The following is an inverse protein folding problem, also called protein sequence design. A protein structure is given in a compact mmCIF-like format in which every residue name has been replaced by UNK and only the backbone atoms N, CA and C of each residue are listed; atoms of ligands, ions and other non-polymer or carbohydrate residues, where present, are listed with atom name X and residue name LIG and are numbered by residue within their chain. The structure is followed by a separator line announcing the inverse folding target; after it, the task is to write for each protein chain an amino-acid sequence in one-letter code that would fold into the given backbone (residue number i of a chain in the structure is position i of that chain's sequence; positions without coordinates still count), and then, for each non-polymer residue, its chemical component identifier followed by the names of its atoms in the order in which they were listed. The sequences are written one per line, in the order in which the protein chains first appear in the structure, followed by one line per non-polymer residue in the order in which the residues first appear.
data_IF_901188792090
#
_entry.id   IF_901188792090
#
_cell.length_a   1.000
_cell.length_b   1.000
_cell.length_c   1.000
_cell.angle_alpha   90.00
_cell.angle_beta   90.00
_cell.angle_gamma   90.00
#
_symmetry.space_group_name_H-M   'P 1'
#
loop_
_entity.id
_entity.type
_entity.pdbx_description
1 polymer ?
#
# COMPACT_ATOMS: atom_id res chain seq x y z
N UNK A 1 22.25 -1.28 17.66
CA UNK A 1 21.26 -1.24 17.58
C UNK A 1 20.45 -0.42 17.12
N UNK A 2 19.35 -0.33 16.17
CA UNK A 2 18.50 0.80 15.43
C UNK A 2 17.44 1.63 16.58
N UNK A 3 17.66 1.42 17.62
CA UNK A 3 16.64 2.25 18.17
C UNK A 3 16.76 4.09 18.54
N UNK A 4 17.41 4.22 17.43
CA UNK A 4 17.40 6.35 17.45
C UNK A 4 17.57 6.49 15.86
N UNK A 5 16.62 5.93 15.66
CA UNK A 5 15.87 6.18 14.05
C UNK A 5 15.20 7.49 14.11
N UNK A 6 14.95 8.67 13.51
CA UNK A 6 14.14 10.00 13.87
C UNK A 6 12.62 9.48 13.86
N UNK A 7 12.07 8.34 12.70
CA UNK A 7 10.68 7.92 12.53
C UNK A 7 10.20 7.55 13.67
N UNK A 8 11.21 6.64 14.06
CA UNK A 8 11.05 5.40 15.69
C UNK A 8 10.97 6.49 16.54
N UNK A 9 11.73 7.72 16.71
CA UNK A 9 11.47 8.76 17.84
C UNK A 9 10.03 9.62 17.67
N UNK A 10 9.81 9.55 16.45
CA UNK A 10 8.69 10.49 16.18
C UNK A 10 7.39 9.60 16.25
N UNK A 11 6.98 8.04 16.10
CA UNK A 11 6.52 7.26 16.31
C UNK A 11 5.92 6.96 17.72
N UNK A 12 7.27 6.84 18.71
CA UNK A 12 7.48 6.87 20.27
C UNK A 12 6.36 8.13 21.16
N UNK A 13 6.93 9.16 20.38
CA UNK A 13 6.88 10.56 20.90
C UNK A 13 5.10 10.76 20.57
N UNK A 14 4.20 9.92 19.39
CA UNK A 14 3.11 10.01 19.02
C UNK A 14 2.36 9.12 20.40
N UNK A 15 3.08 7.87 20.13
CA UNK A 15 2.35 7.24 21.58
C UNK A 15 2.53 6.86 22.90
N UNK A 16 3.11 8.06 23.56
CA UNK A 16 3.64 8.46 24.76
C UNK A 16 2.15 8.67 25.14
N UNK A 17 2.28 8.26 26.79
CA UNK A 17 1.14 8.14 27.62
C UNK A 17 0.30 9.54 27.65
N UNK A 18 -0.81 10.19 27.72
CA UNK A 18 -1.59 11.65 27.75
C UNK A 18 -1.41 12.10 26.35
N UNK A 19 -0.89 11.33 25.26
CA UNK A 19 -1.14 11.89 23.72
C UNK A 19 -2.33 11.98 23.58
N UNK A 20 -2.92 13.14 23.23
CA UNK A 20 -4.50 13.13 22.39
C UNK A 20 -3.99 12.48 20.63
N UNK A 21 -5.22 11.73 20.66
CA UNK A 21 -5.12 10.81 19.20
C UNK A 21 -6.30 10.89 18.97
N UNK A 22 -6.13 11.48 17.33
CA UNK A 22 -7.58 11.48 16.53
C UNK A 22 -8.29 10.30 16.13
N UNK A 23 -9.28 9.97 16.07
CA UNK A 23 -9.85 8.50 15.64
C UNK A 23 -9.90 7.74 14.39
N UNK A 24 -9.49 8.80 13.69
CA UNK A 24 -8.73 8.21 12.12
C UNK A 24 -7.33 9.24 12.19
N UNK A 25 -6.08 8.64 12.81
CA UNK A 25 -4.79 8.99 12.73
C UNK A 25 -4.26 8.52 11.33
N UNK A 26 -4.60 9.37 10.54
CA UNK A 26 -3.47 8.93 9.64
C UNK A 26 -2.06 9.48 9.17
N UNK A 27 -1.48 10.15 10.35
CA UNK A 27 -0.11 10.54 10.87
C UNK A 27 0.50 9.16 11.09
N UNK A 28 -0.60 8.49 12.59
CA UNK A 28 0.21 7.23 13.02
C UNK A 28 0.19 6.21 11.68
N UNK A 29 -0.26 6.23 10.58
CA UNK A 29 -0.27 4.93 9.46
C UNK A 29 0.99 5.28 8.45
N UNK A 30 1.65 6.65 8.78
CA UNK A 30 2.97 7.01 7.76
C UNK A 30 3.84 6.76 8.85
N UNK A 31 3.70 7.23 10.35
CA UNK A 31 4.77 6.98 11.15
C UNK A 31 5.62 5.42 11.31
N UNK A 32 4.29 4.57 11.50
CA UNK A 32 4.94 3.16 11.78
C UNK A 32 5.47 3.15 9.91
N UNK A 33 4.75 3.48 8.96
CA UNK A 33 5.27 2.81 8.05
C UNK A 33 6.73 2.87 8.27
N UNK A 34 7.36 4.23 8.25
CA UNK A 34 8.37 4.87 8.20
C UNK A 34 9.80 4.33 9.38
N UNK A 35 8.91 4.23 10.50
CA UNK A 35 9.92 3.37 11.40
C UNK A 35 10.07 1.84 11.36
N UNK A 36 8.91 1.24 10.51
CA UNK A 36 9.44 -0.14 10.35
C UNK A 36 9.69 -0.51 9.39
N UNK A 37 10.14 0.32 8.23
CA UNK A 37 11.21 0.32 6.91
C UNK A 37 12.41 0.67 7.41
N UNK A 38 12.61 1.63 8.35
CA UNK A 38 14.11 1.77 9.24
C UNK A 38 14.54 1.00 9.66
N UNK A 39 14.01 0.41 10.34
CA UNK A 39 14.16 -0.61 11.90
C UNK A 39 14.06 -1.53 11.05
N UNK A 40 13.81 -2.11 9.07
CA UNK A 40 14.28 -3.50 8.94
C UNK A 40 12.69 -4.52 9.17
N UNK A 41 11.98 -3.75 10.02
CA UNK A 41 10.62 -4.36 10.04
C UNK A 41 9.94 -5.04 9.18
N UNK A 42 8.84 -6.28 9.41
CA UNK A 42 7.68 -6.31 8.16
C UNK A 42 6.58 -5.72 9.39
N UNK A 43 5.57 -4.86 8.09
CA UNK A 43 4.59 -4.63 8.01
C UNK A 43 3.65 -4.98 8.27
N UNK A 44 2.21 -5.22 9.01
CA UNK A 44 0.93 -6.15 8.72
C UNK A 44 0.01 -4.91 8.73
N UNK A 45 -0.67 -4.74 7.23
CA UNK A 45 -2.06 -3.84 7.03
C UNK A 45 -3.00 -4.83 7.07
N UNK A 46 -4.01 -4.68 7.65
CA UNK A 46 -5.62 -5.38 7.66
C UNK A 46 -6.40 -3.79 7.73
N UNK A 47 -7.62 -3.81 7.11
CA UNK A 47 -8.67 -3.57 7.40
C UNK A 47 -9.92 -4.54 7.70
N UNK A 48 -11.10 -3.99 8.00
CA UNK A 48 -12.24 -4.78 8.70
C UNK A 48 -12.33 -6.06 7.53
N UNK A 49 -12.67 -5.97 6.50
CA UNK A 49 -13.05 -6.71 5.46
C UNK A 49 -11.26 -7.64 5.04
N UNK A 50 -10.60 -6.79 5.27
CA UNK A 50 -9.15 -7.19 4.33
C UNK A 50 -8.84 -7.01 2.74
N UNK A 51 -10.27 -6.74 2.34
CA UNK A 51 -9.83 -6.22 0.98
C UNK A 51 -9.80 -4.68 0.81
N UNK A 52 -10.69 -3.69 -0.18
CA UNK A 52 -10.30 -2.79 -0.98
C UNK A 52 -9.19 -2.28 -0.03
N UNK A 53 -9.52 -1.73 1.17
CA UNK A 53 -8.61 -0.54 2.24
C UNK A 53 -6.96 -1.36 2.55
N UNK A 54 -7.20 -2.63 2.75
CA UNK A 54 -5.61 -3.16 2.63
C UNK A 54 -5.18 -2.86 1.37
N UNK A 55 -5.84 -3.49 0.13
CA UNK A 55 -5.28 -3.41 -0.82
C UNK A 55 -4.91 -2.00 -1.60
N UNK A 56 -5.48 -1.33 -1.48
CA UNK A 56 -5.21 0.57 -1.47
C UNK A 56 -3.57 0.86 -0.84
N UNK A 57 -3.74 0.27 0.71
CA UNK A 57 -2.25 1.09 1.58
C UNK A 57 -1.25 0.56 0.79
N UNK A 58 -1.49 -1.34 0.61
CA UNK A 58 -0.25 -1.92 0.08
C UNK A 58 0.10 -1.51 -1.68
N UNK A 59 -0.86 -1.00 -2.05
CA UNK A 59 -0.49 -0.66 -3.60
C UNK A 59 0.29 1.16 -3.54
N UNK A 60 -0.26 1.72 -2.54
CA UNK A 60 0.33 2.70 -2.46
C UNK A 60 1.77 3.01 -1.61
N UNK A 61 1.71 1.56 -0.64
CA UNK A 61 3.25 1.86 -0.41
C UNK A 61 4.12 1.39 -1.03
N UNK A 62 3.97 0.39 -1.73
CA UNK A 62 5.30 -0.11 -2.75
C UNK A 62 5.09 0.70 -3.70
N UNK A 63 4.18 1.24 -3.87
CA UNK A 63 4.35 2.49 -5.36
C UNK A 63 5.07 3.79 -4.79
N UNK A 64 5.18 4.42 -3.33
CA UNK A 64 5.79 5.14 -3.20
C UNK A 64 7.71 4.75 -2.60
N UNK A 65 7.43 3.40 -2.50
CA UNK A 65 8.56 2.57 -2.03
C UNK A 65 9.66 2.58 -3.18
N UNK A 66 9.02 2.24 -4.26
CA UNK A 66 9.57 1.90 -5.52
C UNK A 66 9.83 3.33 -6.58
N UNK A 67 9.11 4.57 -6.08
CA UNK A 67 9.59 5.67 -6.35
C UNK A 67 10.71 6.44 -6.02
N UNK A 68 10.47 6.37 -4.76
CA UNK A 68 11.82 6.77 -3.65
C UNK A 68 12.87 6.18 -3.67
N UNK A 69 13.12 4.48 -4.58
CA UNK A 69 13.82 3.68 -5.35
C UNK A 69 14.37 4.47 -6.21
N UNK A 70 13.75 4.98 -7.13
CA UNK A 70 13.30 5.54 -8.46
C UNK A 70 13.84 4.64 -9.48
N UNK A 71 13.34 3.60 -9.50
CA UNK A 71 13.27 2.18 -10.14
C UNK A 71 11.82 2.40 -11.07
N UNK A 72 10.95 3.36 -10.97
CA UNK A 72 10.31 3.56 -11.82
C UNK A 72 9.86 5.06 -12.18
N UNK A 73 9.90 5.55 -13.27
CA UNK A 73 9.81 7.07 -13.66
C UNK A 73 8.47 7.64 -12.61
N UNK A 74 8.10 8.67 -12.51
CA UNK A 74 7.16 9.36 -11.55
C UNK A 74 5.99 9.71 -12.18
N UNK A 75 5.93 9.72 -13.17
CA UNK A 75 4.68 9.49 -14.53
C UNK A 75 3.81 8.24 -14.24
N UNK A 76 4.18 7.28 -14.44
CA UNK A 76 3.88 5.80 -13.72
C UNK A 76 3.85 5.33 -12.62
N UNK A 77 3.85 5.98 -11.33
CA UNK A 77 3.69 5.64 -10.24
C UNK A 77 2.26 5.30 -9.94
N UNK A 78 1.69 6.60 -10.55
CA UNK A 78 0.16 6.29 -10.58
C UNK A 78 -0.44 5.21 -11.01
N UNK A 79 -0.16 4.50 -12.40
CA UNK A 79 -0.47 3.19 -12.91
C UNK A 79 0.02 2.20 -12.31
N UNK A 80 0.88 2.25 -11.83
CA UNK A 80 1.39 1.23 -10.78
C UNK A 80 0.43 1.00 -9.75
N UNK A 81 0.04 2.14 -9.13
CA UNK A 81 -0.60 2.09 -7.94
C UNK A 81 -1.97 1.22 -8.23
N UNK A 82 -2.38 2.04 -9.54
CA UNK A 82 -3.84 1.62 -9.44
C UNK A 82 -4.18 0.23 -10.04
N UNK A 83 -2.83 -0.40 -11.12
CA UNK A 83 -2.92 -2.09 -11.62
C UNK A 83 -2.67 -2.75 -10.17
N UNK A 84 -1.68 -2.07 -8.76
CA UNK A 84 -1.36 -3.04 -7.73
C UNK A 84 -2.49 -2.83 -6.85
N UNK A 85 -3.70 -2.08 -6.71
CA UNK A 85 -4.60 -1.74 -5.93
C UNK A 85 -5.79 -2.93 -6.66
N UNK A 86 -6.11 -2.66 -8.19
CA UNK A 86 -6.92 -3.75 -8.71
C UNK A 86 -6.79 -5.30 -8.36
N UNK A 87 -5.47 -5.58 -8.34
CA UNK A 87 -5.01 -6.76 -8.41
C UNK A 87 -5.22 -7.35 -7.15
N UNK A 88 -4.18 -6.52 -6.23
CA UNK A 88 -4.33 -7.40 -4.51
C UNK A 88 -5.96 -7.55 -4.20
N UNK A 89 -6.87 -6.38 -4.57
CA UNK A 89 -8.63 -6.64 -3.76
C UNK A 89 -9.12 -7.37 -4.20
N UNK A 90 -8.68 -7.75 -5.49
CA UNK A 90 -9.60 -8.63 -6.44
C UNK A 90 -9.21 -10.21 -5.74
N UNK A 91 -7.57 -10.61 -5.43
CA UNK A 91 -7.03 -11.74 -4.63
C UNK A 91 -7.37 -11.97 -3.50
N UNK A 92 -7.46 -10.74 -2.46
CA UNK A 92 -8.31 -10.59 -1.35
C UNK A 92 -9.44 -10.96 -1.51
N UNK A 93 -10.41 -10.41 -2.17
CA UNK A 93 -11.71 -10.91 -2.05
C UNK A 93 -11.93 -12.07 -2.42
N UNK A 94 -11.17 -13.14 -3.03
CA UNK A 94 -11.50 -14.26 -3.74
C UNK A 94 -11.07 -15.18 -2.61
N UNK A 95 -9.67 -14.84 -1.56
CA UNK A 95 -9.53 -15.75 -0.70
C UNK A 95 -10.52 -15.94 0.53
N UNK A 96 -11.09 -14.37 0.90
CA UNK A 96 -12.32 -13.91 1.35
C UNK A 96 -13.26 -14.96 1.24
N UNK A 97 -14.12 -15.02 -0.23
CA UNK A 97 -14.79 -15.83 -0.27
C UNK A 97 -14.53 -17.44 -0.22
N UNK A 98 -13.17 -17.91 -0.10
CA UNK A 98 -12.85 -19.22 -0.24
C UNK A 98 -12.99 -19.71 -1.69
N UNK A 99 -12.82 -18.50 -1.87
CA UNK A 99 -13.04 -19.50 -3.92
C UNK A 99 -11.53 -18.60 -4.47
N UNK A 100 -10.76 -19.86 -5.46
CA UNK A 100 -10.00 -19.46 -6.06
C UNK A 100 -10.30 -17.99 -6.91
N UNK A 101 -8.81 -17.30 -7.32
CA UNK A 101 -8.73 -16.18 -8.29
C UNK A 101 -8.92 -16.75 -9.50
N UNK A 102 -10.15 -16.49 -10.33
CA UNK A 102 -10.77 -16.89 -11.50
C UNK A 102 -9.76 -16.03 -12.28
N UNK A 103 -8.35 -16.16 -12.91
CA UNK A 103 -7.84 -14.89 -13.55
C UNK A 103 -8.51 -14.55 -14.71
N UNK A 104 -8.55 -13.87 -15.30
CA UNK A 104 -8.45 -13.22 -16.68
C UNK A 104 -7.12 -12.29 -16.78
N UNK A 105 -6.19 -13.00 -16.83
CA UNK A 105 -4.86 -11.79 -16.47
C UNK A 105 -5.07 -10.72 -17.79
N UNK A 106 -5.67 -10.61 -18.78
CA UNK A 106 -5.94 -9.34 -19.79
C UNK A 106 -6.58 -8.55 -19.00
N UNK A 107 -7.46 -8.70 -17.89
CA UNK A 107 -8.10 -7.23 -17.38
C UNK A 107 -7.07 -6.32 -16.41
N UNK A 108 -5.99 -7.17 -16.01
CA UNK A 108 -4.70 -6.59 -14.82
C UNK A 108 -3.81 -5.58 -16.16
N UNK A 109 -3.64 -6.34 -17.33
CA UNK A 109 -3.50 -5.76 -18.18
C UNK A 109 -3.48 -4.69 -19.14
N UNK A 110 -5.19 -4.44 -19.18
CA UNK A 110 -6.10 -3.49 -19.24
C UNK A 110 -5.85 -2.49 -19.02
N UNK A 111 -5.74 -2.83 -17.31
CA UNK A 111 -5.85 -1.45 -16.64
C UNK A 111 -4.31 -0.84 -16.65
N UNK A 112 -3.26 -1.52 -16.83
CA UNK A 112 -2.16 -1.02 -16.89
C UNK A 112 -1.59 -0.13 -18.29
N UNK A 113 -2.74 -0.24 -18.99
CA UNK A 113 -2.47 0.42 -20.76
C UNK A 113 -2.89 2.02 -20.52
N UNK A 114 -1.52 2.66 -21.16
CA UNK A 114 -2.37 4.65 -21.18
C UNK A 114 -3.63 5.00 -21.46
N UNK A 115 -3.80 5.97 -20.39
CA UNK A 115 -4.66 6.52 -21.38
C UNK A 115 -4.91 7.03 -22.31
N UNK A 116 -5.89 6.96 -23.27
CA UNK A 116 -6.21 6.60 -24.55
C UNK A 116 -6.42 5.27 -25.42
N UNK A 117 -5.79 4.61 -24.64
CA UNK A 117 -5.29 3.15 -25.85
C UNK A 117 -6.59 2.49 -25.61
N UNK A 118 -7.18 2.10 -26.50
CA UNK A 118 -8.58 1.22 -27.16
C UNK A 118 -8.14 0.16 -27.84
N UNK A 119 -8.89 -0.96 -27.53
CA UNK A 119 -8.73 -1.85 -28.69
C UNK A 119 -8.96 -2.02 -30.07
N UNK A 120 -8.42 -1.85 -31.22
CA UNK A 120 -8.57 -2.03 -32.70
C UNK A 120 -9.55 -2.50 -33.26
N UNK A 121 -10.06 -3.59 -32.50
CA UNK A 121 -11.17 -4.09 -33.03
C UNK A 121 -12.60 -4.22 -32.57
#
# INVERSE_FOLDING_TARGET
GRAGSPSLAALNAHYQPGAVRAAKDVEAVWLVRRATAECGGVRAVNCKSGKDRTALELALSLSQEVGAAGIVPDRLLHSLRTALQVGLSYELTSWNSGQPSSYAFELLELACLPSGWAPSW
#
